data_IF_995104898924
#
_entry.id   IF_995104898924
#
_cell.length_a   1.000
_cell.length_b   1.000
_cell.length_c   1.000
_cell.angle_alpha   90.00
_cell.angle_beta   90.00
_cell.angle_gamma   90.00
#
_symmetry.space_group_name_H-M   'P 1'
#
loop_
_entity.id
_entity.type
_entity.pdbx_description
1 polymer ?
#
# COMPACT_ATOMS: atom_id res chain seq x y z
N UNK A 1 1.44 4.95 -8.95
CA UNK A 1 0.01 5.46 -9.84
C UNK A 1 -0.59 6.58 -8.57
N UNK A 2 -0.90 7.78 -8.80
CA UNK A 2 -1.39 8.81 -8.08
C UNK A 2 -3.23 9.16 -8.22
N UNK A 3 -3.61 10.10 -7.76
CA UNK A 3 -5.12 10.43 -8.20
C UNK A 3 -5.53 9.58 -9.46
N UNK A 4 -6.85 9.22 -9.31
CA UNK A 4 -7.25 8.84 -10.76
C UNK A 4 -6.76 7.73 -11.55
N UNK A 5 -5.56 7.24 -10.46
CA UNK A 5 -5.21 6.08 -11.02
C UNK A 5 -3.91 6.28 -12.68
N UNK A 6 -3.58 7.29 -12.47
CA UNK A 6 -2.58 8.30 -13.15
C UNK A 6 -0.91 7.67 -12.87
N UNK A 7 -0.33 7.42 -13.60
CA UNK A 7 0.91 6.83 -13.75
C UNK A 7 1.77 8.38 -13.74
N UNK A 8 3.01 8.08 -13.06
CA UNK A 8 3.90 9.49 -12.70
C UNK A 8 5.10 9.03 -12.09
N UNK A 9 6.35 9.27 -12.43
CA UNK A 9 7.48 9.02 -12.33
C UNK A 9 7.78 9.91 -10.81
N UNK A 10 8.53 8.55 -9.47
CA UNK A 10 8.43 8.86 -8.43
C UNK A 10 9.63 9.32 -8.55
N UNK A 11 10.54 10.51 -8.12
CA UNK A 11 11.89 10.48 -7.84
C UNK A 11 13.08 9.75 -6.52
N UNK A 12 13.65 9.16 -6.85
CA UNK A 12 14.77 8.35 -5.43
C UNK A 12 15.87 8.78 -5.86
N UNK A 13 16.85 8.86 -4.79
CA UNK A 13 18.06 8.66 -4.94
C UNK A 13 18.36 6.85 -4.99
N UNK A 14 19.27 6.80 -6.24
CA UNK A 14 19.43 5.23 -6.41
C UNK A 14 20.69 4.36 -4.99
N UNK A 15 19.67 4.01 -4.21
CA UNK A 15 20.24 2.92 -3.17
C UNK A 15 20.39 1.60 -3.49
N UNK A 16 20.18 0.73 -4.59
CA UNK A 16 20.62 -0.45 -4.98
C UNK A 16 21.62 -0.27 -5.69
N UNK A 17 22.25 -1.67 -6.59
CA UNK A 17 22.92 -1.67 -7.55
C UNK A 17 22.92 -1.95 -8.96
N UNK A 18 22.75 -1.43 -10.32
CA UNK A 18 22.67 -1.02 -11.67
C UNK A 18 21.54 -1.58 -12.05
N UNK A 19 21.97 -3.28 -11.88
CA UNK A 19 21.39 -4.34 -12.31
C UNK A 19 20.39 -5.02 -11.96
N UNK A 20 20.04 -4.25 -10.30
CA UNK A 20 19.05 -5.02 -9.43
C UNK A 20 17.53 -5.47 -9.86
N UNK A 21 17.23 -4.98 -10.80
CA UNK A 21 15.98 -5.59 -11.38
C UNK A 21 16.48 -6.72 -12.89
N UNK A 22 17.32 -6.71 -12.99
CA UNK A 22 17.72 -8.19 -14.28
C UNK A 22 16.70 -9.02 -13.95
N UNK A 23 15.99 -9.42 -12.83
CA UNK A 23 15.03 -10.63 -13.08
C UNK A 23 13.06 -9.97 -12.94
N UNK A 24 13.21 -8.42 -13.04
CA UNK A 24 12.40 -8.05 -12.98
C UNK A 24 11.90 -7.55 -11.47
N UNK A 25 10.69 -6.71 -11.53
CA UNK A 25 10.51 -5.72 -10.67
C UNK A 25 10.18 -6.53 -9.04
N UNK A 26 10.62 -6.16 -8.17
CA UNK A 26 10.69 -7.23 -6.70
C UNK A 26 10.84 -6.55 -5.39
N UNK A 27 10.08 -6.76 -4.57
CA UNK A 27 9.89 -5.95 -3.04
C UNK A 27 11.57 -6.13 -2.52
N UNK A 28 12.07 -5.25 -1.87
CA UNK A 28 13.46 -5.66 -1.04
C UNK A 28 13.08 -5.69 -0.31
N UNK A 29 13.48 -7.08 0.27
CA UNK A 29 13.98 -8.17 1.73
C UNK A 29 14.75 -7.06 2.49
N UNK A 30 14.65 -7.22 4.39
CA UNK A 30 15.37 -6.14 4.86
C UNK A 30 17.07 -6.18 4.80
N UNK A 31 17.95 -7.49 4.49
CA UNK A 31 18.99 -7.82 4.08
C UNK A 31 19.69 -8.13 2.78
N UNK A 32 18.90 -7.09 1.55
CA UNK A 32 18.40 -7.24 0.34
C UNK A 32 19.95 -7.25 -0.51
N UNK A 33 20.70 -8.18 -0.65
CA UNK A 33 21.83 -7.95 -1.07
C UNK A 33 22.36 -6.80 -2.22
N UNK A 34 20.78 -6.83 -2.71
CA UNK A 34 20.97 -5.42 -3.77
C UNK A 34 21.15 -4.16 -3.57
N UNK A 35 21.25 -3.65 -1.79
CA UNK A 35 21.70 -2.42 -1.74
C UNK A 35 22.86 -2.18 -1.11
N UNK A 36 23.01 -1.04 -1.78
CA UNK A 36 24.37 -0.88 -1.38
C UNK A 36 24.47 -0.45 -0.35
N UNK A 37 26.10 -0.20 0.07
CA UNK A 37 26.44 0.32 1.70
C UNK A 37 26.07 1.60 1.65
N UNK A 38 26.40 2.31 0.69
CA UNK A 38 25.14 3.87 0.94
C UNK A 38 24.06 3.87 0.49
N UNK A 39 23.64 2.97 0.16
CA UNK A 39 22.08 2.73 -0.11
C UNK A 39 21.51 2.57 1.38
N UNK A 40 22.14 1.56 1.99
CA UNK A 40 21.97 1.24 3.46
C UNK A 40 21.75 2.61 4.53
N UNK A 41 22.64 3.57 4.02
CA UNK A 41 22.65 4.51 5.06
C UNK A 41 21.58 5.50 4.67
N UNK A 42 21.30 5.92 3.08
CA UNK A 42 20.20 6.79 2.86
C UNK A 42 18.89 6.24 3.14
N UNK A 43 19.06 4.90 3.18
CA UNK A 43 17.14 4.62 3.56
C UNK A 43 17.19 4.52 4.94
N UNK A 44 17.98 3.99 5.41
CA UNK A 44 18.15 4.34 7.26
C UNK A 44 17.60 5.53 7.30
N UNK A 45 18.01 6.47 6.48
CA UNK A 45 17.72 7.92 6.73
C UNK A 45 16.31 8.48 6.07
N UNK A 46 16.51 7.65 5.60
CA UNK A 46 15.15 7.68 4.05
C UNK A 46 15.47 9.08 3.54
N UNK A 47 16.76 9.79 3.53
CA UNK A 47 17.21 10.44 2.41
C UNK A 47 17.26 10.19 0.73
N UNK A 48 16.60 8.83 0.69
CA UNK A 48 16.73 8.63 -0.55
C UNK A 48 15.56 8.76 -1.07
N UNK A 49 13.93 9.21 -0.19
CA UNK A 49 13.03 10.03 -0.78
C UNK A 49 12.47 11.66 -0.72
N UNK A 50 13.87 12.11 -0.32
CA UNK A 50 14.41 13.48 -0.45
C UNK A 50 13.86 14.00 -1.78
N UNK A 51 14.20 13.93 -3.15
CA UNK A 51 13.97 14.14 -4.14
C UNK A 51 12.34 13.73 -4.35
N UNK A 52 12.01 13.03 -4.26
CA UNK A 52 10.25 13.48 -4.54
C UNK A 52 9.40 15.04 -3.96
N UNK A 53 10.30 15.34 -3.51
CA UNK A 53 9.73 17.14 -3.20
C UNK A 53 9.31 18.07 -4.20
N UNK A 54 10.38 17.43 -5.31
CA UNK A 54 10.11 18.16 -6.80
C UNK A 54 8.61 17.12 -7.40
N UNK A 55 8.45 15.85 -7.07
CA UNK A 55 6.43 15.22 -6.89
C UNK A 55 6.27 15.90 -6.73
N UNK A 56 5.85 16.95 -5.18
CA UNK A 56 4.95 17.36 -4.61
C UNK A 56 4.90 18.66 -4.93
N UNK A 57 5.88 19.50 -5.36
CA UNK A 57 6.05 20.94 -5.96
C UNK A 57 5.16 21.06 -7.89
N UNK A 58 5.31 19.80 -8.50
CA UNK A 58 5.00 19.53 -9.71
C UNK A 58 3.72 18.96 -9.62
N UNK A 59 3.11 18.76 -8.76
CA UNK A 59 1.48 18.42 -7.70
C UNK A 59 1.28 17.33 -8.11
N UNK A 60 2.48 16.28 -8.51
CA UNK A 60 2.22 14.26 -8.85
C UNK A 60 1.67 14.14 -7.75
N UNK A 61 2.41 14.61 -6.46
CA UNK A 61 2.19 13.70 -5.08
C UNK A 61 1.61 14.98 -4.05
N UNK A 62 1.41 14.70 -2.71
CA UNK A 62 0.77 15.41 -1.47
C UNK A 62 1.99 15.34 -1.25
N UNK A 63 2.12 15.69 0.39
CA UNK A 63 2.84 15.79 1.19
C UNK A 63 2.22 14.18 1.99
N UNK A 64 1.01 14.93 2.19
CA UNK A 64 0.16 13.84 2.72
C UNK A 64 -0.67 12.73 1.98
N UNK A 65 -0.26 11.24 1.68
CA UNK A 65 -2.01 10.76 1.25
C UNK A 65 -1.13 8.81 0.72
N UNK A 66 -1.71 8.25 0.39
CA UNK A 66 -1.68 6.71 0.40
C UNK A 66 0.09 6.28 -0.79
N UNK A 67 0.65 5.92 -0.17
CA UNK A 67 2.16 5.76 -0.58
C UNK A 67 1.76 4.64 -1.98
N UNK A 68 2.37 5.91 -2.87
CA UNK A 68 2.77 5.43 -4.36
C UNK A 68 3.24 3.69 -4.84
N UNK A 69 2.54 2.96 -4.86
CA UNK A 69 2.96 1.89 -5.37
C UNK A 69 3.29 1.78 -6.94
N UNK A 70 4.22 0.60 -7.69
CA UNK A 70 4.31 0.02 -9.31
C UNK A 70 3.03 -0.01 -9.57
N UNK A 71 3.53 0.32 -11.00
CA UNK A 71 2.18 -0.26 -11.68
C UNK A 71 1.78 -1.79 -11.62
N UNK A 72 2.68 -2.57 -11.70
CA UNK A 72 2.73 -4.23 -11.70
C UNK A 72 2.34 -4.54 -10.56
N UNK A 73 2.27 -4.04 -9.36
CA UNK A 73 1.98 -4.83 -7.91
C UNK A 73 0.57 -4.06 -7.83
N UNK A 74 0.61 -2.49 -7.98
CA UNK A 74 -0.75 -2.29 -8.32
C UNK A 74 -1.91 -3.12 -8.55
N UNK A 75 -1.59 -3.56 -9.86
CA UNK A 75 -2.77 -4.09 -10.95
C UNK A 75 -3.44 -5.14 -10.71
N UNK A 76 -1.86 -6.15 -10.04
CA UNK A 76 -2.19 -7.54 -8.95
C UNK A 76 -3.13 -7.56 -7.73
N UNK A 77 -2.55 -6.45 -7.18
CA UNK A 77 -3.80 -5.77 -5.93
C UNK A 77 -4.98 -5.63 -6.21
N UNK A 78 -5.19 -4.50 -7.03
CA UNK A 78 -6.18 -4.31 -7.94
C UNK A 78 -7.54 -5.39 -7.89
N UNK A 79 -7.11 -6.33 -9.04
CA UNK A 79 -7.46 -7.76 -8.77
C UNK A 79 -7.87 -8.35 -7.76
N UNK A 80 -7.09 -8.20 -6.94
CA UNK A 80 -7.00 -9.19 -5.51
C UNK A 80 -8.00 -8.67 -4.68
N UNK A 81 -7.82 -7.30 -4.56
CA UNK A 81 -8.67 -6.57 -3.33
C UNK A 81 -9.54 -5.59 -4.39
N UNK A 82 -10.57 -5.63 -3.89
CA UNK A 82 -12.11 -4.89 -4.51
C UNK A 82 -11.66 -3.52 -4.21
N UNK A 83 -11.66 -3.30 -2.83
CA UNK A 83 -11.80 -1.86 -2.43
C UNK A 83 -9.90 -1.42 -3.03
N UNK A 84 -9.30 -1.75 -3.07
CA UNK A 84 -8.27 -0.98 -3.81
C UNK A 84 -7.58 0.13 -4.56
N UNK A 85 -8.60 0.04 -5.73
CA UNK A 85 -8.64 1.55 -5.92
C UNK A 85 -9.36 2.63 -5.51
N UNK A 86 -9.94 2.67 -4.78
CA UNK A 86 -10.54 3.56 -3.86
C UNK A 86 -9.40 4.38 -3.32
N UNK A 87 -7.68 3.63 -3.27
CA UNK A 87 -6.75 4.81 -2.55
C UNK A 87 -6.80 5.70 -3.67
N UNK A 88 -6.88 5.45 -4.81
CA UNK A 88 -6.73 6.34 -5.81
C UNK A 88 -7.74 7.66 -6.12
N UNK A 89 -8.69 7.86 -5.45
CA UNK A 89 -9.45 9.08 -5.02
C UNK A 89 -8.82 10.36 -4.34
N UNK A 90 -7.67 9.74 -3.98
CA UNK A 90 -6.70 10.84 -3.32
C UNK A 90 -5.21 10.85 -3.85
N UNK A 91 -4.48 12.05 -3.79
CA UNK A 91 -3.11 11.74 -4.44
C UNK A 91 -2.05 11.07 -3.51
N UNK A 92 -1.22 10.89 -4.12
CA UNK A 92 -0.42 9.46 -3.35
C UNK A 92 0.85 10.59 -2.54
N UNK A 93 1.32 9.90 -1.25
CA UNK A 93 2.04 10.85 -0.42
C UNK A 93 3.18 10.75 -0.08
N UNK A 94 4.35 11.39 0.14
CA UNK A 94 5.18 11.21 0.41
C UNK A 94 5.52 10.18 2.00
N UNK A 95 4.37 10.64 2.94
CA UNK A 95 4.07 10.13 3.98
C UNK A 95 2.59 9.66 4.31
N UNK A 96 1.53 8.94 4.74
CA UNK A 96 0.26 8.48 4.89
C UNK A 96 -0.07 7.99 6.26
N UNK A 97 -1.55 8.00 7.00
CA UNK A 97 -1.90 7.22 7.91
C UNK A 97 -1.49 5.93 7.36
N UNK A 98 -1.19 4.82 6.41
CA UNK A 98 -0.49 3.75 6.49
C UNK A 98 0.90 3.24 6.97
N UNK A 99 1.67 4.58 6.19
CA UNK A 99 2.83 4.27 6.44
C UNK A 99 3.46 4.79 7.78
N UNK A 100 2.49 5.61 8.93
CA UNK A 100 2.45 5.70 10.62
C UNK A 100 2.12 4.92 10.89
N UNK A 101 0.96 4.15 10.74
CA UNK A 101 0.85 2.95 11.84
C UNK A 101 0.51 2.05 11.53
N UNK A 102 0.51 1.39 10.07
CA UNK A 102 0.95 0.18 9.87
C UNK A 102 2.41 -0.26 10.11
N UNK A 103 2.56 -1.61 10.12
CA UNK A 103 4.30 -2.21 10.63
C UNK A 103 4.16 -2.71 9.08
N UNK A 104 5.55 -3.44 9.18
CA UNK A 104 6.49 -3.80 8.09
C UNK A 104 5.06 -4.95 7.55
N UNK A 105 4.85 -5.49 8.45
CA UNK A 105 3.79 -7.08 8.18
C UNK A 105 2.77 -6.68 8.69
N UNK A 106 2.11 -5.58 7.95
CA UNK A 106 0.57 -5.47 8.06
C UNK A 106 0.47 -5.67 6.66
N UNK A 107 -0.92 -6.41 6.56
CA UNK A 107 -1.53 -6.51 5.63
C UNK A 107 -1.90 -5.85 4.32
N UNK A 108 -1.34 -6.25 2.92
CA UNK A 108 -2.11 -4.92 2.20
C UNK A 108 -3.34 -4.19 2.35
N UNK A 109 -4.78 -5.36 2.27
CA UNK A 109 -5.91 -5.02 3.02
C UNK A 109 -6.30 -4.61 3.82
N UNK A 110 -5.51 -4.69 4.93
CA UNK A 110 -5.01 -3.49 6.12
C UNK A 110 -4.87 -2.29 5.59
N UNK A 111 -3.57 -1.93 4.68
CA UNK A 111 -3.07 -0.57 4.34
C UNK A 111 -4.23 0.07 3.79
N UNK A 112 -4.99 -0.32 2.83
CA UNK A 112 -5.70 -0.22 2.00
C UNK A 112 -7.22 0.78 2.96
N UNK A 113 -7.44 -0.14 4.24
CA UNK A 113 -8.64 0.60 5.23
C UNK A 113 -7.48 1.51 6.06
N UNK A 114 -6.40 1.53 6.09
CA UNK A 114 -5.91 2.91 6.55
C UNK A 114 -6.00 3.87 5.69
N UNK A 115 -5.64 3.93 4.38
CA UNK A 115 -5.60 4.92 3.30
C UNK A 115 -6.96 5.45 3.02
N UNK A 116 -8.13 4.64 2.59
CA UNK A 116 -9.57 4.93 2.53
C UNK A 116 -10.33 6.11 4.17
N UNK A 117 -9.76 5.32 5.37
CA UNK A 117 -9.80 6.01 6.48
C UNK A 117 -9.34 7.21 6.78
N UNK A 118 -8.42 7.72 5.85
CA UNK A 118 -7.38 8.85 5.74
C UNK A 118 -8.29 9.68 5.10
N UNK A 119 -8.64 8.87 3.84
CA UNK A 119 -9.54 10.02 3.16
C UNK A 119 -10.50 10.00 3.46
N UNK A 120 -11.37 9.37 4.35
CA UNK A 120 -12.57 9.89 4.80
C UNK A 120 -12.64 10.66 6.18
N UNK A 121 -11.58 10.47 6.57
CA UNK A 121 -11.37 11.92 8.30
C UNK A 121 -10.08 12.53 7.95
N UNK A 122 -10.37 12.71 6.64
CA UNK A 122 -9.27 14.20 5.81
C UNK A 122 -9.78 15.31 6.76
N UNK A 123 -7.95 15.85 6.88
CA UNK A 123 -8.35 17.31 7.97
C UNK A 123 -6.96 17.78 7.94
N UNK A 124 -6.58 19.17 7.92
CA UNK A 124 -5.30 19.85 7.70
C UNK A 124 -4.36 19.25 9.37
N UNK A 125 -5.42 19.28 10.47
CA UNK A 125 -4.79 18.87 11.62
C UNK A 125 -4.40 17.40 11.79
N UNK A 126 -5.21 16.33 10.96
CA UNK A 126 -4.71 14.68 11.16
C UNK A 126 -3.58 14.99 10.05
N UNK A 127 -3.48 16.05 9.41
CA UNK A 127 -1.93 16.08 7.70
C UNK A 127 -0.60 16.29 8.83
N UNK A 128 -0.96 17.65 9.78
CA UNK A 128 0.26 18.53 10.66
C UNK A 128 0.90 17.20 11.25
N UNK A 129 -0.61 16.41 12.32
CA UNK A 129 0.03 15.20 13.06
C UNK A 129 0.75 13.96 12.01
N UNK A 130 0.03 13.52 11.23
CA UNK A 130 1.25 12.57 10.43
C UNK A 130 2.45 12.88 10.00
N UNK A 131 2.35 14.54 9.57
CA UNK A 131 4.15 14.44 9.24
C UNK A 131 4.99 14.37 10.97
N UNK A 132 4.28 15.00 11.84
CA UNK A 132 5.29 15.06 13.16
C UNK A 132 5.26 13.85 13.52
N UNK A 133 4.51 12.81 13.18
CA UNK A 133 4.59 11.67 13.50
C UNK A 133 6.03 10.87 12.87
N UNK A 134 5.57 11.10 11.62
CA UNK A 134 6.67 11.00 10.23
C UNK A 134 7.88 11.39 10.75
N UNK A 135 8.32 13.01 11.45
CA UNK A 135 9.80 12.87 11.78
C UNK A 135 10.07 12.40 13.18
N UNK A 136 8.95 11.79 14.23
CA UNK A 136 9.12 11.12 14.83
C UNK A 136 9.76 9.63 14.68
N UNK A 137 8.81 9.02 13.60
CA UNK A 137 9.44 7.76 13.88
C UNK A 137 11.13 7.39 12.78
N UNK A 138 11.54 8.71 11.89
CA UNK A 138 12.69 8.41 11.48
C UNK A 138 13.54 8.60 12.43
N UNK A 139 13.06 9.31 13.26
CA UNK A 139 14.43 9.05 14.38
C UNK A 139 14.43 8.13 15.70
N UNK A 140 13.31 7.15 15.30
CA UNK A 140 13.13 6.09 16.36
C UNK A 140 13.75 5.23 15.88
N UNK A 141 15.10 4.26 16.23
CA UNK A 141 15.57 3.42 15.45
C UNK A 141 14.76 2.03 15.46
N UNK A 142 13.88 1.43 16.33
CA UNK A 142 13.02 0.52 16.41
C UNK A 142 12.12 0.58 15.26
N UNK A 143 11.45 1.59 14.87
CA UNK A 143 10.97 1.45 13.45
C UNK A 143 11.50 1.19 11.99
N UNK A 144 12.64 0.52 11.61
CA UNK A 144 13.29 0.93 10.67
C UNK A 144 13.89 -0.97 10.93
N UNK A 145 13.93 -1.46 11.88
CA UNK A 145 13.69 -3.19 12.59
C UNK A 145 12.75 -3.44 11.80
N UNK A 146 13.02 -4.50 10.71
CA UNK A 146 12.07 -5.84 10.30
C UNK A 146 11.47 -6.16 11.63
N UNK A 147 10.62 -7.27 11.78
CA UNK A 147 10.35 -8.12 12.63
C UNK A 147 10.89 -9.24 12.09
N UNK A 148 11.74 -10.18 12.56
CA UNK A 148 12.65 -11.55 12.35
C UNK A 148 11.57 -11.94 11.71
N UNK A 149 12.28 -13.05 10.80
CA UNK A 149 11.23 -14.01 9.77
C UNK A 149 10.93 -15.23 10.84
N UNK A 150 11.63 -15.17 11.86
CA UNK A 150 11.62 -16.25 12.73
C UNK A 150 10.24 -16.27 13.29
N UNK A 151 9.10 -15.43 13.33
CA UNK A 151 8.17 -15.78 13.86
C UNK A 151 7.12 -15.94 12.93
N UNK A 152 7.28 -16.14 12.01
CA UNK A 152 5.97 -15.90 10.74
C UNK A 152 6.27 -17.70 10.04
N UNK A 153 7.02 -18.50 10.52
CA UNK A 153 7.47 -19.83 10.04
C UNK A 153 6.59 -20.81 11.10
N UNK A 154 5.49 -20.52 12.00
CA UNK A 154 4.73 -21.71 12.65
C UNK A 154 3.43 -21.30 11.46
N UNK A 155 3.40 -20.62 10.97
CA UNK A 155 1.78 -20.76 10.12
C UNK A 155 2.22 -22.05 8.81
N UNK A 156 1.79 -22.53 9.02
CA UNK A 156 2.31 -23.74 8.04
C UNK A 156 1.94 -23.62 6.37
N UNK A 157 2.30 -23.86 5.65
CA UNK A 157 1.54 -23.06 4.37
C UNK A 157 0.01 -23.87 4.03
N UNK A 158 -0.42 -24.90 4.65
CA UNK A 158 -1.57 -25.04 5.02
C UNK A 158 -2.48 -24.16 5.37
N UNK A 159 -2.27 -23.65 6.68
CA UNK A 159 -3.11 -22.48 7.31
C UNK A 159 -2.85 -21.47 6.19
N UNK A 160 -2.30 -20.72 5.65
CA UNK A 160 -1.91 -20.12 4.58
C UNK A 160 -2.98 -20.45 3.45
N UNK A 161 -2.92 -21.67 2.85
CA UNK A 161 -3.77 -22.34 1.56
C UNK A 161 -5.12 -22.43 2.37
N UNK A 162 -4.87 -22.48 3.58
CA UNK A 162 -6.92 -22.71 4.12
C UNK A 162 -6.82 -21.16 4.52
N UNK A 163 -6.43 -20.27 4.53
CA UNK A 163 -7.14 -18.87 5.11
C UNK A 163 -7.38 -17.95 3.73
N UNK A 164 -6.61 -18.34 2.31
CA UNK A 164 -7.03 -17.99 1.05
C UNK A 164 -8.22 -18.84 0.76
N UNK A 165 -8.40 -19.94 1.17
CA UNK A 165 -9.90 -20.42 1.03
C UNK A 165 -10.83 -20.00 1.17
N UNK A 166 -10.93 -19.96 2.34
CA UNK A 166 -11.78 -19.08 3.34
C UNK A 166 -12.42 -17.74 2.98
N UNK A 167 -11.66 -17.24 2.67
CA UNK A 167 -11.50 -15.74 2.19
C UNK A 167 -12.17 -15.63 0.85
N UNK A 168 -11.57 -16.32 -0.14
CA UNK A 168 -12.00 -16.88 -1.26
C UNK A 168 -13.61 -17.41 -1.83
N UNK A 169 -13.62 -18.14 -0.75
CA UNK A 169 -15.56 -18.68 -0.70
C UNK A 169 -16.07 -17.08 0.10
N UNK A 170 -16.01 -16.92 1.03
CA UNK A 170 -16.51 -15.76 1.82
C UNK A 170 -16.62 -14.93 0.72
N UNK A 171 -16.02 -14.24 -0.62
CA UNK A 171 -15.87 -13.31 -1.64
C UNK A 171 -17.08 -14.00 -2.51
N UNK A 172 -17.06 -15.06 -2.87
CA UNK A 172 -18.09 -15.80 -3.89
C UNK A 172 -18.93 -15.51 -3.16
N UNK A 173 -19.35 -15.83 -2.00
CA UNK A 173 -20.78 -16.23 -1.46
C UNK A 173 -21.45 -14.41 -1.25
N UNK A 174 -20.37 -13.26 -1.17
CA UNK A 174 -20.89 -12.11 -1.24
C UNK A 174 -21.38 -12.00 -2.82
N UNK A 175 -20.69 -12.07 -3.62
CA UNK A 175 -20.94 -12.10 -4.98
C UNK A 175 -22.07 -12.76 -5.56
N UNK A 176 -22.37 -13.91 -5.31
CA UNK A 176 -23.88 -14.89 -5.78
C UNK A 176 -24.50 -13.93 -4.86
N UNK A 177 -24.44 -13.82 -3.28
CA UNK A 177 -25.76 -12.90 -2.71
C UNK A 177 -26.17 -11.83 -3.49
N UNK A 178 -25.57 -11.33 -4.05
CA UNK A 178 -25.76 -9.69 -4.49
C UNK A 178 -26.04 -10.04 -6.22
N UNK A 179 -25.56 -10.79 -6.80
CA UNK A 179 -26.39 -11.03 -8.35
C UNK A 179 -27.55 -12.11 -7.99
N UNK A 180 -28.03 -12.36 -7.14
CA UNK A 180 -29.17 -13.09 -6.78
C UNK A 180 -30.43 -11.98 -6.39
N UNK A 181 -29.73 -11.33 -5.69
CA UNK A 181 -30.34 -9.87 -4.70
C UNK A 181 -30.68 -8.59 -6.57
N UNK A 182 -29.71 -8.65 -7.75
CA UNK A 182 -30.16 -7.71 -8.15
C UNK A 182 -30.62 -8.29 -9.39
N UNK A 183 -30.62 -9.70 -9.85
CA UNK A 183 -31.94 -10.67 -10.31
C UNK A 183 -33.11 -10.55 -9.72
N UNK A 184 -33.48 -10.57 -8.47
CA UNK A 184 -34.93 -10.39 -7.59
C UNK A 184 -35.39 -8.88 -7.80
N UNK A 185 -34.11 -8.17 -8.02
CA UNK A 185 -35.04 -6.69 -8.13
C UNK A 185 -35.48 -6.74 -9.60
N UNK A 186 -34.47 -7.03 -10.56
CA UNK A 186 -34.53 -7.02 -12.28
C UNK A 186 -36.51 -8.01 -12.64
N UNK A 187 -36.10 -8.98 -11.68
CA UNK A 187 -38.02 -9.56 -12.02
C UNK A 187 -38.88 -8.99 -11.61
N UNK A 188 -38.48 -8.39 -10.08
CA UNK A 188 -39.77 -7.43 -9.80
C UNK A 188 -40.08 -6.25 -10.81
N UNK A 189 -38.89 -4.84 -11.19
CA UNK A 189 -39.69 -4.43 -11.89
C UNK A 189 -40.35 -4.54 -13.42
N UNK A 190 -39.51 -5.82 -13.96
CA UNK A 190 -40.12 -6.48 -15.32
C UNK A 190 -41.94 -7.02 -14.97
N UNK A 191 -42.03 -7.31 -13.81
CA UNK A 191 -43.44 -8.26 -13.74
C UNK A 191 -44.38 -7.03 -12.78
N UNK A 192 -44.04 -5.98 -12.46
CA UNK A 192 -44.89 -5.05 -11.53
C UNK A 192 -45.74 -5.05 -10.86
N UNK A 193 -45.15 -6.00 -10.05
CA UNK A 193 -45.83 -6.22 -8.65
C UNK A 193 -44.88 -6.36 -7.47
#
# INVERSE_FOLDING_TARGET
YTIHKKVFNVYKLRTMVADAEKNGAQFASENDPRITRVGRVLRALRLDELPQIFNILSGAMSVVGPRPERPVFADEFSKAIAAYDMRYCLKAGLTGYAQVYGKYNTRVSDKILMDITYGTTYSLILDVKLILLTIKIMFMKSATEGVDEERDTDLSSADREIRRRDSAKKFMDIAVNKEEKENEKNIRDYTGV
#
